data_IF_970056693248
#
_entry.id   IF_970056693248
#
_cell.length_a   1.000
_cell.length_b   1.000
_cell.length_c   1.000
_cell.angle_alpha   90.00
_cell.angle_beta   90.00
_cell.angle_gamma   90.00
#
_symmetry.space_group_name_H-M   'P 1'
#
loop_
_entity.id
_entity.type
_entity.pdbx_description
1 polymer ?
#
# COMPACT_ATOMS: atom_id res chain seq x y z
N UNK A 1 10.55 -21.70 -10.43
CA UNK A 1 11.31 -20.75 -10.03
C UNK A 1 12.07 -20.99 -9.02
N UNK A 2 13.54 -20.94 -8.27
CA UNK A 2 13.63 -21.61 -7.87
C UNK A 2 13.90 -20.59 -6.51
N UNK A 3 13.62 -21.44 -5.17
CA UNK A 3 13.22 -20.87 -3.65
C UNK A 3 14.03 -19.18 -3.65
N UNK A 4 15.13 -18.89 -3.50
CA UNK A 4 15.82 -18.04 -3.62
C UNK A 4 14.95 -16.64 -4.39
N UNK A 5 14.38 -17.05 -5.93
CA UNK A 5 13.86 -16.08 -6.71
C UNK A 5 12.56 -15.48 -5.92
N UNK A 6 12.18 -16.81 -5.48
CA UNK A 6 10.68 -16.24 -4.21
C UNK A 6 10.73 -15.50 -3.26
N UNK A 7 11.83 -16.10 -2.51
CA UNK A 7 11.88 -15.45 -1.42
C UNK A 7 12.68 -14.19 -1.72
N UNK A 8 12.68 -13.19 -2.59
CA UNK A 8 13.21 -12.27 -3.02
C UNK A 8 11.91 -10.90 -3.57
N UNK A 9 11.59 -11.93 -4.15
CA UNK A 9 10.37 -11.78 -4.95
C UNK A 9 9.03 -10.90 -3.52
N UNK A 10 9.02 -12.21 -2.60
CA UNK A 10 8.10 -11.93 -1.42
C UNK A 10 8.80 -10.50 -0.58
N UNK A 11 10.30 -10.99 -0.68
CA UNK A 11 10.61 -9.71 -0.05
C UNK A 11 10.15 -8.05 -0.77
N UNK A 12 10.41 -7.90 -1.50
CA UNK A 12 10.41 -6.77 -2.49
C UNK A 12 8.89 -6.41 -2.56
N UNK A 13 7.85 -7.32 -2.07
CA UNK A 13 6.18 -7.35 -2.09
C UNK A 13 5.83 -6.77 -0.83
N UNK A 14 6.34 -7.12 0.19
CA UNK A 14 6.45 -7.01 1.83
C UNK A 14 6.75 -5.36 1.57
N UNK A 15 8.51 -5.30 1.37
CA UNK A 15 8.61 -3.72 1.43
C UNK A 15 8.26 -2.79 0.83
N UNK A 16 7.32 -2.74 -0.61
CA UNK A 16 6.61 -1.92 -1.27
C UNK A 16 5.26 -1.79 -0.57
N UNK A 17 4.48 -2.70 0.27
CA UNK A 17 3.42 -3.16 1.23
C UNK A 17 3.95 -2.10 2.15
N UNK A 18 4.95 -2.40 3.15
CA UNK A 18 4.99 -1.41 4.22
C UNK A 18 5.05 0.04 3.87
N UNK A 19 6.38 0.29 2.95
CA UNK A 19 6.69 1.60 2.35
C UNK A 19 5.21 2.25 2.00
N UNK A 20 4.69 1.70 1.21
CA UNK A 20 3.61 2.62 0.50
C UNK A 20 2.60 2.86 1.97
N UNK A 21 2.39 2.20 2.91
CA UNK A 21 1.58 2.48 3.91
C UNK A 21 1.82 3.80 5.09
N UNK A 22 3.61 3.34 5.29
CA UNK A 22 4.33 4.93 6.02
C UNK A 22 3.78 5.99 5.01
N UNK A 23 3.99 6.01 3.74
CA UNK A 23 4.30 6.73 2.98
C UNK A 23 2.81 8.03 2.86
N UNK A 24 1.41 7.14 2.71
CA UNK A 24 0.13 6.96 2.67
C UNK A 24 -0.11 8.19 4.29
N UNK A 25 0.30 7.00 5.22
CA UNK A 25 -0.07 7.55 6.84
C UNK A 25 0.66 9.46 7.41
N UNK A 26 2.42 9.19 6.55
CA UNK A 26 3.08 10.55 7.19
C UNK A 26 2.33 11.56 6.26
N UNK A 27 2.07 11.57 4.95
CA UNK A 27 1.33 12.82 4.07
C UNK A 27 0.45 13.21 3.89
N UNK A 28 -0.38 12.55 4.07
CA UNK A 28 -2.27 12.55 3.66
C UNK A 28 -2.68 12.75 5.05
N UNK A 29 -3.93 13.63 4.91
CA UNK A 29 -4.88 13.29 6.26
C UNK A 29 -6.12 12.42 6.17
N UNK A 30 -6.27 11.86 7.45
CA UNK A 30 -7.49 11.04 7.15
C UNK A 30 -8.52 11.51 6.19
N UNK A 31 -8.83 10.38 5.67
CA UNK A 31 -9.80 10.31 4.80
C UNK A 31 -9.42 11.35 3.72
N UNK A 32 -8.54 12.10 3.19
CA UNK A 32 -8.31 12.60 2.00
C UNK A 32 -8.36 11.62 0.54
N UNK A 33 -8.63 12.22 0.14
CA UNK A 33 -9.08 12.16 -1.16
C UNK A 33 -8.04 12.43 -2.46
N UNK A 34 -7.45 12.05 -2.98
CA UNK A 34 -6.37 12.51 -3.72
C UNK A 34 -6.18 11.80 -5.81
N UNK A 35 -7.30 12.61 -6.62
CA UNK A 35 -7.09 12.22 -7.71
C UNK A 35 -5.68 12.38 -8.50
N UNK A 36 -5.62 11.51 -8.79
CA UNK A 36 -4.22 11.35 -9.36
C UNK A 36 -4.28 11.40 -11.13
N UNK A 37 -5.07 10.06 -11.06
CA UNK A 37 -6.02 10.02 -12.63
C UNK A 37 -7.68 9.82 -12.68
N UNK A 38 -8.28 9.73 -13.86
CA UNK A 38 -9.50 9.99 -14.29
C UNK A 38 -9.85 8.36 -13.45
N UNK A 39 -9.36 7.55 -13.61
CA UNK A 39 -9.25 5.78 -12.83
C UNK A 39 -8.77 5.63 -11.81
N UNK A 40 -8.22 6.49 -10.98
CA UNK A 40 -6.94 5.93 -10.08
C UNK A 40 -7.34 7.28 -8.66
N UNK A 41 -7.69 7.20 -7.67
CA UNK A 41 -7.78 7.97 -6.36
C UNK A 41 -6.92 7.50 -5.47
N UNK A 42 -6.61 7.80 -4.79
CA UNK A 42 -5.59 7.13 -3.79
C UNK A 42 -6.15 7.97 -2.23
N UNK A 43 -6.87 7.22 -1.54
CA UNK A 43 -7.26 7.53 -0.29
C UNK A 43 -6.88 6.97 0.58
N UNK A 44 -6.58 8.00 1.74
CA UNK A 44 -6.46 7.77 3.35
C UNK A 44 -7.29 7.04 4.09
N UNK A 45 -7.44 5.80 3.98
CA UNK A 45 -8.24 5.07 4.73
C UNK A 45 -7.45 3.93 6.17
N UNK A 46 -8.00 4.22 7.31
CA UNK A 46 -7.72 3.33 8.27
C UNK A 46 -8.34 2.15 8.36
N UNK A 47 -8.27 0.43 8.62
CA UNK A 47 -8.96 -0.59 8.65
C UNK A 47 -9.09 -1.33 9.46
N UNK A 48 -9.63 -1.02 10.55
CA UNK A 48 -9.40 -2.03 12.13
C UNK A 48 -9.91 -3.43 11.98
N UNK A 49 -10.62 -3.48 10.52
CA UNK A 49 -11.06 -5.41 10.36
C UNK A 49 -12.19 -5.04 9.30
N UNK A 50 -11.97 -5.45 7.69
CA UNK A 50 -12.48 -5.07 6.97
C UNK A 50 -12.39 -6.02 5.93
N UNK A 51 -12.86 -7.53 6.27
CA UNK A 51 -13.31 -8.73 5.50
C UNK A 51 -14.19 -9.44 6.29
N UNK A 52 -15.42 -8.89 6.35
CA UNK A 52 -16.53 -9.75 6.68
C UNK A 52 -17.22 -9.84 5.21
#
# INVERSE_FOLDING_TARGET
MKLRHSVLLILLILVVDQFSKVFVKTNFYYQEEVRIFDWFRLVFIENEGMAW
#
